data_IF_789092746152
#
_entry.id   IF_789092746152
#
_cell.length_a   1.000
_cell.length_b   1.000
_cell.length_c   1.000
_cell.angle_alpha   90.00
_cell.angle_beta   90.00
_cell.angle_gamma   90.00
#
_symmetry.space_group_name_H-M   'P 1'
#
loop_
_entity.id
_entity.type
_entity.pdbx_description
1 polymer ?
#
# COMPACT_ATOMS: atom_id res chain seq x y z
N UNK A 1 -3.84 -11.81 6.06
CA UNK A 1 -3.37 -10.85 6.99
C UNK A 1 -2.00 -10.42 7.03
N UNK A 2 -1.13 -10.61 6.38
CA UNK A 2 -0.20 -9.87 5.45
C UNK A 2 -0.30 -8.28 5.60
N UNK A 3 -0.81 -7.79 5.01
CA UNK A 3 -1.15 -6.42 4.26
C UNK A 3 -1.42 -5.65 6.15
N UNK A 4 -2.91 -5.79 6.43
CA UNK A 4 -3.06 -6.00 8.06
C UNK A 4 -1.87 -5.72 9.17
N UNK A 5 -1.05 -6.49 9.08
CA UNK A 5 -0.20 -6.62 10.00
C UNK A 5 1.06 -5.52 9.96
N UNK A 6 0.89 -5.50 8.57
CA UNK A 6 2.51 -4.51 8.16
C UNK A 6 2.28 -3.37 8.41
N UNK A 7 0.71 -2.82 8.11
CA UNK A 7 0.38 -1.48 8.42
C UNK A 7 0.12 -1.44 10.25
N UNK A 8 -0.32 -2.91 10.67
CA UNK A 8 -0.70 -2.26 12.00
C UNK A 8 0.74 -2.46 13.09
N UNK A 9 1.73 -2.85 12.51
CA UNK A 9 3.39 -2.61 12.86
C UNK A 9 3.76 -1.17 12.53
N UNK A 10 3.44 -0.61 11.13
CA UNK A 10 3.43 0.87 10.43
C UNK A 10 3.00 1.69 11.80
N UNK A 11 2.23 1.20 12.50
CA UNK A 11 0.95 2.46 13.23
C UNK A 11 1.47 2.46 14.36
N UNK A 12 2.35 1.43 14.98
CA UNK A 12 3.12 1.71 16.41
C UNK A 12 4.41 2.39 16.48
N UNK A 13 4.88 2.17 15.37
CA UNK A 13 6.78 2.77 14.95
C UNK A 13 6.66 4.40 15.23
N UNK A 14 7.97 4.82 15.12
CA UNK A 14 8.60 6.18 14.93
C UNK A 14 8.50 6.49 13.12
N UNK A 15 8.33 7.42 13.39
CA UNK A 15 7.96 7.89 11.54
C UNK A 15 9.18 7.31 10.89
N UNK A 16 10.39 7.47 11.48
CA UNK A 16 11.73 6.99 10.14
C UNK A 16 11.56 5.55 10.00
N UNK A 17 11.04 5.14 10.91
CA UNK A 17 10.76 2.95 10.91
C UNK A 17 9.48 2.91 10.24
N UNK A 18 8.62 3.93 9.97
CA UNK A 18 7.31 3.43 9.60
C UNK A 18 7.80 3.11 7.39
N UNK A 19 8.61 3.58 7.18
CA UNK A 19 8.71 3.52 5.53
C UNK A 19 8.52 1.84 5.20
N UNK A 20 9.34 1.43 5.88
CA UNK A 20 9.51 0.24 4.76
C UNK A 20 8.56 -0.81 5.11
N UNK A 21 7.83 -0.97 6.27
CA UNK A 21 6.21 -1.55 6.25
C UNK A 21 5.13 -1.33 5.42
N UNK A 22 5.21 0.16 5.08
CA UNK A 22 4.35 1.12 4.35
C UNK A 22 4.88 0.07 2.65
N UNK A 23 6.16 0.44 2.81
CA UNK A 23 6.56 -0.08 1.24
C UNK A 23 6.52 -1.78 1.11
N UNK A 24 6.09 -2.49 2.34
CA UNK A 24 5.78 -3.52 2.62
C UNK A 24 4.18 -3.79 1.95
N UNK A 25 3.39 -3.09 2.56
CA UNK A 25 2.22 -3.45 2.46
C UNK A 25 1.82 -2.59 0.65
N UNK A 26 2.33 -1.97 0.03
CA UNK A 26 2.40 -2.01 -1.39
C UNK A 26 2.62 -2.69 -2.24
N UNK A 27 3.69 -3.45 -1.65
CA UNK A 27 4.16 -4.88 -2.51
C UNK A 27 2.84 -5.78 -2.69
N UNK A 28 2.38 -6.80 -1.42
CA UNK A 28 1.64 -7.13 -0.74
C UNK A 28 0.12 -6.81 -1.46
N UNK A 29 -0.02 -5.48 -1.84
CA UNK A 29 -1.60 -4.61 -2.59
C UNK A 29 -1.08 -5.29 -4.16
N UNK A 30 -0.10 -5.00 -4.78
CA UNK A 30 0.32 -5.54 -6.12
C UNK A 30 0.17 -6.80 -6.23
N UNK A 31 0.72 -7.40 -5.11
CA UNK A 31 0.65 -8.71 -5.41
C UNK A 31 -0.97 -9.32 -5.22
N UNK A 32 -1.87 -8.82 -4.65
CA UNK A 32 -3.12 -9.36 -4.55
C UNK A 32 -3.94 -8.58 -5.75
N UNK A 33 -3.37 -7.58 -6.14
CA UNK A 33 -4.28 -7.63 -8.05
C UNK A 33 -3.72 -8.16 -8.90
N UNK A 34 -2.79 -8.87 -8.90
CA UNK A 34 -2.13 -9.84 -10.05
C UNK A 34 -3.12 -11.37 -9.53
N UNK A 35 -3.19 -11.65 -8.03
CA UNK A 35 -4.17 -12.58 -7.96
C UNK A 35 -5.38 -12.62 -8.64
N UNK A 36 -6.09 -11.49 -8.49
CA UNK A 36 -7.52 -10.96 -9.05
C UNK A 36 -7.72 -10.79 -9.94
N UNK A 37 -6.22 -10.40 -10.55
CA UNK A 37 -6.49 -10.48 -12.19
C UNK A 37 -6.38 -11.92 -12.94
N UNK A 38 -5.80 -12.87 -12.22
CA UNK A 38 -5.55 -14.26 -12.84
C UNK A 38 -6.90 -14.91 -12.18
N UNK A 39 -7.49 -14.62 -11.28
CA UNK A 39 -8.60 -15.34 -10.77
C UNK A 39 -9.96 -14.48 -11.90
N UNK A 40 -9.97 -13.69 -12.22
CA UNK A 40 -11.03 -13.18 -13.74
C UNK A 40 -10.63 -13.96 -14.97
N UNK A 41 -9.10 -13.72 -14.89
CA UNK A 41 -8.87 -14.17 -16.60
C UNK A 41 -9.31 -15.81 -16.53
N UNK A 42 -8.95 -16.59 -15.42
CA UNK A 42 -9.41 -18.25 -15.16
C UNK A 42 -10.87 -18.25 -15.28
N UNK A 43 -11.80 -17.45 -15.18
CA UNK A 43 -13.23 -17.39 -14.38
C UNK A 43 -13.84 -17.63 -13.56
N UNK A 44 -12.88 -17.86 -12.73
CA UNK A 44 -12.88 -18.02 -11.22
C UNK A 44 -13.74 -17.09 -10.33
N UNK A 45 -14.00 -15.97 -10.81
CA UNK A 45 -14.81 -14.98 -10.66
C UNK A 45 -15.61 -13.88 -11.60
N UNK A 46 -16.53 -13.69 -11.54
CA UNK A 46 -17.02 -12.96 -12.72
C UNK A 46 -16.99 -11.50 -12.66
N UNK A 47 -17.65 -10.83 -13.80
CA UNK A 47 -16.73 -9.39 -13.78
C UNK A 47 -17.73 -8.79 -12.82
N UNK A 48 -18.54 -8.84 -12.64
CA UNK A 48 -18.84 -7.57 -11.27
C UNK A 48 -17.89 -7.63 -9.75
N UNK A 49 -17.89 -9.04 -9.51
CA UNK A 49 -17.05 -9.84 -8.29
C UNK A 49 -15.47 -9.12 -8.79
N UNK A 50 -15.23 -8.81 -9.60
CA UNK A 50 -13.97 -8.74 -10.21
C UNK A 50 -13.63 -6.86 -9.91
N UNK A 51 -14.74 -6.18 -10.73
CA UNK A 51 -14.96 -4.81 -10.44
C UNK A 51 -15.22 -4.62 -8.76
N UNK A 52 -15.46 -5.21 -8.38
CA UNK A 52 -15.90 -4.36 -6.94
C UNK A 52 -14.71 -4.77 -5.96
N UNK A 53 -14.22 -5.67 -5.83
CA UNK A 53 -12.93 -6.33 -5.54
C UNK A 53 -11.39 -5.40 -6.21
N UNK A 54 -11.43 -5.07 -7.34
CA UNK A 54 -10.27 -3.93 -7.78
C UNK A 54 -10.61 -2.79 -7.96
N UNK A 55 -11.65 -2.08 -7.56
CA UNK A 55 -12.12 -0.97 -7.26
C UNK A 55 -11.53 -0.23 -6.02
N UNK A 56 -11.55 -1.20 -4.43
CA UNK A 56 -11.00 -1.60 -3.37
C UNK A 56 -9.61 -1.15 -3.06
N UNK A 57 -9.34 -2.51 -4.18
CA UNK A 57 -7.76 -2.69 -3.54
C UNK A 57 -6.99 -1.63 -4.26
N UNK A 58 -7.64 -0.92 -5.30
CA UNK A 58 -7.23 0.01 -5.65
C UNK A 58 -7.16 1.15 -5.04
N UNK A 59 -7.89 1.69 -4.40
CA UNK A 59 -8.58 2.21 -3.39
C UNK A 59 -7.48 2.81 -2.00
N UNK A 60 -7.27 0.95 -1.95
CA UNK A 60 -5.82 0.78 -0.98
C UNK A 60 -4.62 0.94 -1.42
N UNK A 61 -4.44 0.94 -2.60
CA UNK A 61 -3.24 1.44 -3.68
C UNK A 61 -3.08 2.86 -3.09
N UNK A 62 -3.98 3.68 -3.59
CA UNK A 62 -3.64 5.34 -3.76
C UNK A 62 -3.55 5.82 -2.28
N UNK A 63 -4.13 5.20 -1.18
CA UNK A 63 -3.73 5.55 0.25
C UNK A 63 -2.62 5.30 0.56
N UNK A 64 -1.96 3.62 -0.07
CA UNK A 64 -0.23 3.71 0.71
C UNK A 64 0.49 4.09 -0.20
N UNK A 65 0.05 5.24 -1.62
CA UNK A 65 1.12 5.41 -1.99
C UNK A 65 0.99 7.22 -1.75
N UNK A 66 0.25 7.53 -1.23
CA UNK A 66 0.13 8.85 -0.39
C UNK A 66 0.54 8.92 1.19
N UNK A 67 0.88 7.84 1.74
CA UNK A 67 1.80 7.67 2.52
C UNK A 67 2.81 7.49 2.40
N UNK A 68 3.51 6.46 1.36
CA UNK A 68 4.93 6.71 1.43
C UNK A 68 5.52 7.36 1.01
N UNK A 69 4.51 8.40 -0.16
CA UNK A 69 4.58 9.65 -0.55
C UNK A 69 5.11 10.87 0.99
N UNK A 70 4.21 11.14 1.88
CA UNK A 70 4.23 11.78 3.03
C UNK A 70 5.64 11.30 3.88
N UNK A 71 6.03 10.31 4.11
CA UNK A 71 6.78 9.64 4.90
C UNK A 71 8.45 10.10 4.17
N UNK A 72 8.73 9.83 2.89
CA UNK A 72 9.81 10.28 2.16
C UNK A 72 10.41 11.63 2.30
N UNK A 73 9.11 12.61 2.28
CA UNK A 73 9.17 14.38 2.48
C UNK A 73 9.46 14.39 4.13
N UNK A 74 8.83 13.65 4.83
CA UNK A 74 9.19 14.09 6.27
C UNK A 74 10.12 13.43 6.85
N UNK A 75 10.99 12.25 6.02
CA UNK A 75 12.65 11.75 6.75
C UNK A 75 13.50 12.67 5.82
N UNK A 76 13.19 13.22 4.91
CA UNK A 76 14.26 13.94 3.72
C UNK A 76 14.93 15.07 4.95
N UNK A 77 15.96 15.12 4.98
CA UNK A 77 16.75 15.98 6.18
C UNK A 77 16.61 17.28 5.52
N UNK A 78 15.80 18.48 6.35
CA UNK A 78 15.73 19.38 6.19
C UNK A 78 16.93 20.60 5.54
N UNK A 79 16.60 20.76 4.49
CA UNK A 79 17.86 21.47 3.72
C UNK A 79 18.54 22.39 5.12
N UNK A 80 19.52 22.88 4.51
CA UNK A 80 20.42 23.99 5.82
C UNK A 80 19.97 25.39 4.76
N UNK A 81 19.51 26.06 5.61
CA UNK A 81 18.99 27.23 4.90
C UNK A 81 18.10 28.59 5.88
N UNK A 82 17.45 28.43 6.57
CA UNK A 82 17.16 29.16 7.40
C UNK A 82 17.34 29.82 8.76
N UNK A 83 18.95 30.40 8.95
CA UNK A 83 19.31 31.04 9.96
C UNK A 83 19.02 32.75 9.60
#
# INVERSE_FOLDING_TARGET
MEIIEALATASFLLREEKLPYVRLSIRKVDTLKIFLMMLWETKSIDNKKYIILSEKTDEIGRMLGGWNGQLQKQNSPSGPGEK
#
